data_IF_430829503901
#
_entry.id   IF_430829503901
#
_cell.length_a   1.000
_cell.length_b   1.000
_cell.length_c   1.000
_cell.angle_alpha   90.00
_cell.angle_beta   90.00
_cell.angle_gamma   90.00
#
_symmetry.space_group_name_H-M   'P 1'
#
loop_
_entity.id
_entity.type
_entity.pdbx_description
1 polymer ?
#
# COMPACT_ATOMS: atom_id res chain seq x y z
N UNK A 1 68.51 71.70 29.84
CA UNK A 1 69.05 70.62 28.91
C UNK A 1 68.05 70.02 28.72
N UNK A 2 67.65 69.86 27.50
CA UNK A 2 66.75 68.91 26.75
C UNK A 2 67.23 67.25 26.86
N UNK A 3 66.03 66.40 26.89
CA UNK A 3 65.55 65.45 26.77
C UNK A 3 64.69 64.88 26.34
N UNK A 4 64.96 65.06 24.73
CA UNK A 4 63.83 63.89 24.16
C UNK A 4 63.63 62.64 24.40
N UNK A 5 62.98 61.88 24.51
CA UNK A 5 62.44 60.25 24.89
C UNK A 5 61.87 60.37 23.81
N UNK A 6 62.47 59.36 22.50
CA UNK A 6 61.91 58.58 21.00
C UNK A 6 60.65 58.29 21.62
N UNK A 7 59.85 58.08 21.10
CA UNK A 7 58.66 57.39 20.73
C UNK A 7 59.00 56.08 19.76
N UNK A 8 58.55 54.96 20.43
CA UNK A 8 58.83 53.46 19.83
C UNK A 8 57.51 53.53 19.47
N UNK A 9 56.92 52.77 18.46
CA UNK A 9 55.46 52.85 18.13
C UNK A 9 55.23 51.31 18.83
N UNK A 10 54.07 51.47 19.15
CA UNK A 10 53.70 50.84 20.68
C UNK A 10 53.04 49.15 19.70
N UNK A 11 53.61 48.16 19.22
CA UNK A 11 52.70 47.02 18.63
C UNK A 11 52.15 46.36 19.98
N UNK A 12 50.89 46.49 19.69
CA UNK A 12 49.88 46.35 20.09
C UNK A 12 50.02 44.83 20.16
N UNK A 13 50.46 44.21 21.00
CA UNK A 13 49.91 42.52 20.82
C UNK A 13 48.81 42.19 21.10
N UNK A 14 47.50 41.58 20.04
CA UNK A 14 46.78 40.88 20.73
C UNK A 14 46.69 40.02 21.86
N UNK A 15 46.10 40.51 22.61
CA UNK A 15 46.11 39.46 24.19
C UNK A 15 45.62 38.31 24.09
N UNK A 16 46.24 37.50 24.98
CA UNK A 16 45.72 36.11 25.18
C UNK A 16 44.83 35.26 24.47
N UNK A 17 43.73 36.42 24.78
CA UNK A 17 42.20 36.11 24.08
C UNK A 17 42.27 36.07 22.92
N UNK A 18 42.27 36.99 22.49
CA UNK A 18 42.14 37.67 21.16
C UNK A 18 43.01 36.87 20.50
N UNK A 19 44.24 35.95 20.62
CA UNK A 19 44.80 34.63 20.19
C UNK A 19 44.14 33.73 20.18
N UNK A 20 43.81 33.70 21.25
CA UNK A 20 43.13 32.24 20.86
C UNK A 20 41.66 31.87 20.16
N UNK A 21 40.96 33.46 20.10
CA UNK A 21 39.72 33.26 19.09
C UNK A 21 40.31 33.57 17.72
N UNK A 22 41.25 33.79 17.13
CA UNK A 22 41.47 33.99 15.86
C UNK A 22 42.32 32.51 15.79
N UNK A 23 43.00 31.80 16.50
CA UNK A 23 43.05 30.18 16.36
C UNK A 23 42.03 29.28 16.06
N UNK A 24 41.10 29.97 16.97
CA UNK A 24 40.01 28.89 16.65
C UNK A 24 39.44 29.73 15.60
N UNK A 25 38.91 30.67 14.87
CA UNK A 25 38.43 30.96 13.52
C UNK A 25 39.40 30.43 12.89
N UNK A 26 40.68 30.42 12.64
CA UNK A 26 41.91 29.49 11.45
C UNK A 26 41.17 28.19 11.54
N UNK A 27 41.23 27.42 12.75
CA UNK A 27 40.58 25.83 12.67
C UNK A 27 39.47 25.84 12.33
N UNK A 28 38.07 26.46 12.39
CA UNK A 28 36.83 26.56 11.96
C UNK A 28 36.81 26.91 10.54
N UNK A 29 37.76 27.83 10.15
CA UNK A 29 37.83 28.24 8.52
C UNK A 29 38.79 27.11 7.91
N UNK A 30 39.64 26.55 8.09
CA UNK A 30 39.87 25.52 7.82
C UNK A 30 39.58 23.68 8.30
N UNK A 31 38.76 24.11 9.09
CA UNK A 31 38.21 23.07 8.86
C UNK A 31 36.57 22.88 8.16
N UNK A 32 36.21 23.73 7.68
CA UNK A 32 35.17 24.41 6.53
C UNK A 32 36.07 24.08 5.32
N UNK A 33 37.18 24.02 5.00
CA UNK A 33 38.01 24.04 3.71
C UNK A 33 38.28 22.86 3.50
N UNK A 34 38.62 22.26 4.66
CA UNK A 34 39.05 20.48 4.89
C UNK A 34 37.42 19.75 3.95
N UNK A 35 37.02 20.40 4.68
CA UNK A 35 35.01 19.71 4.42
C UNK A 35 34.96 20.20 3.08
N UNK A 36 35.30 21.24 2.24
CA UNK A 36 34.55 21.86 0.88
C UNK A 36 36.02 21.47 0.12
N UNK A 37 37.07 20.87 -0.32
CA UNK A 37 37.77 20.08 -0.71
C UNK A 37 37.97 18.87 -1.37
N UNK A 38 36.61 18.19 -0.20
CA UNK A 38 36.13 16.76 -0.76
C UNK A 38 35.11 16.06 -1.18
N UNK A 39 34.40 17.16 -1.99
CA UNK A 39 33.45 17.02 -2.92
C UNK A 39 33.86 16.70 -4.69
N UNK A 40 34.48 15.94 -4.74
CA UNK A 40 34.40 15.28 -5.78
C UNK A 40 33.35 14.40 -6.06
N UNK A 41 32.48 14.70 -7.26
CA UNK A 41 31.16 13.93 -7.66
C UNK A 41 31.64 12.80 -8.05
N UNK A 42 31.92 11.42 -7.18
CA UNK A 42 32.00 10.32 -7.88
C UNK A 42 30.55 9.73 -7.20
N UNK A 43 29.81 8.24 -7.57
CA UNK A 43 28.68 7.76 -7.56
C UNK A 43 28.69 6.93 -6.96
N UNK A 44 29.49 6.65 -5.44
CA UNK A 44 29.50 5.64 -4.72
C UNK A 44 29.25 6.15 -3.22
N UNK A 45 28.39 6.91 -2.96
CA UNK A 45 27.41 7.31 -1.69
C UNK A 45 26.50 6.67 -1.52
N UNK A 46 26.06 5.77 -2.05
CA UNK A 46 24.45 5.39 -1.73
C UNK A 46 24.67 3.82 -1.92
N UNK A 47 25.43 3.27 -0.85
CA UNK A 47 25.75 2.28 -0.92
C UNK A 47 26.04 2.56 1.13
N UNK A 48 25.28 2.43 1.85
CA UNK A 48 25.25 2.59 3.18
C UNK A 48 23.79 1.82 3.88
N UNK A 49 23.33 0.82 3.25
CA UNK A 49 22.53 -0.12 4.02
C UNK A 49 22.77 -1.69 4.20
N UNK A 50 23.65 -2.38 3.24
CA UNK A 50 24.18 -3.67 3.13
C UNK A 50 25.41 -4.02 4.43
N UNK A 51 25.39 -3.23 5.43
CA UNK A 51 26.28 -4.17 5.96
C UNK A 51 25.85 -4.57 7.38
N UNK A 52 25.47 -5.83 7.24
CA UNK A 52 24.96 -7.36 7.76
C UNK A 52 24.96 -8.46 7.05
N UNK A 53 26.15 -8.58 6.14
CA UNK A 53 25.90 -10.46 5.85
C UNK A 53 27.27 -10.22 5.96
N UNK A 54 27.93 -10.82 6.48
CA UNK A 54 29.23 -11.80 6.26
C UNK A 54 28.81 -13.06 7.76
N UNK A 55 28.81 -14.00 6.88
CA UNK A 55 29.41 -15.57 7.88
C UNK A 55 28.56 -16.28 7.59
N UNK A 56 28.62 -17.33 6.07
CA UNK A 56 28.77 -18.54 5.92
C UNK A 56 28.41 -19.15 4.46
N UNK A 57 29.32 -20.17 4.15
CA UNK A 57 29.32 -20.89 3.27
C UNK A 57 29.57 -20.32 1.86
N UNK A 58 30.19 -20.30 0.85
CA UNK A 58 30.36 -20.49 -0.60
C UNK A 58 29.64 -21.90 -1.39
N UNK A 59 29.00 -21.47 -1.78
CA UNK A 59 28.11 -22.35 -3.04
C UNK A 59 26.64 -21.96 -3.66
N UNK A 60 26.88 -21.17 -4.96
CA UNK A 60 25.85 -20.66 -5.55
C UNK A 60 26.14 -20.68 -6.48
N UNK A 61 25.43 -20.49 -7.94
CA UNK A 61 25.33 -19.97 -9.18
C UNK A 61 25.19 -18.08 -8.89
N UNK A 62 25.77 -17.46 -9.70
CA UNK A 62 25.23 -16.30 -9.66
C UNK A 62 23.79 -15.99 -10.33
N UNK A 63 22.84 -16.20 -9.51
CA UNK A 63 21.39 -15.75 -10.57
C UNK A 63 21.75 -14.21 -10.14
N UNK A 64 21.27 -13.50 -11.57
CA UNK A 64 21.42 -11.97 -11.23
C UNK A 64 20.42 -11.39 -10.57
N UNK A 65 20.51 -11.20 -9.31
CA UNK A 65 19.67 -10.16 -8.50
C UNK A 65 18.82 -9.70 -9.34
N UNK A 66 17.11 -9.81 -9.92
CA UNK A 66 16.36 -9.02 -10.39
C UNK A 66 16.44 -7.45 -9.55
N UNK A 67 16.06 -6.56 -10.37
CA UNK A 67 15.95 -4.81 -9.75
C UNK A 67 14.15 -5.16 -8.86
N UNK A 68 14.18 -4.67 -7.72
CA UNK A 68 12.39 -4.77 -7.04
C UNK A 68 11.55 -4.01 -7.87
N UNK A 69 11.93 -2.99 -8.49
CA UNK A 69 11.01 -2.29 -9.53
C UNK A 69 10.92 -3.52 -10.86
N UNK A 70 11.56 -4.34 -11.15
CA UNK A 70 11.22 -4.88 -12.20
C UNK A 70 10.58 -6.40 -11.63
N UNK A 71 10.72 -6.77 -10.80
CA UNK A 71 9.86 -7.97 -10.22
C UNK A 71 8.23 -6.94 -9.87
N UNK A 72 8.61 -5.77 -9.11
CA UNK A 72 6.92 -4.83 -9.23
C UNK A 72 5.49 -5.25 -10.47
N UNK A 73 6.62 -4.59 -11.20
CA UNK A 73 6.35 -4.51 -12.54
C UNK A 73 5.64 -5.46 -12.98
N UNK A 74 6.26 -6.87 -13.07
CA UNK A 74 5.59 -8.14 -13.69
C UNK A 74 4.41 -8.61 -12.88
N UNK A 75 4.05 -7.47 -11.57
CA UNK A 75 2.70 -8.22 -10.71
C UNK A 75 1.84 -7.68 -11.82
N UNK A 76 1.77 -6.49 -12.40
CA UNK A 76 0.71 -6.66 -13.51
C UNK A 76 0.00 -6.97 -15.05
N UNK A 77 -0.76 -7.18 -15.41
CA UNK A 77 -0.79 -7.07 -16.69
C UNK A 77 0.13 -5.99 -17.44
N UNK A 78 0.82 -6.70 -18.50
CA UNK A 78 1.50 -5.77 -19.54
C UNK A 78 1.47 -4.64 -19.43
N UNK A 79 1.74 -3.58 -20.41
CA UNK A 79 1.51 -1.97 -20.94
C UNK A 79 1.39 -2.86 -22.34
N UNK A 80 0.73 -2.05 -22.94
CA UNK A 80 0.27 -2.97 -24.28
C UNK A 80 1.42 -1.38 -25.40
N UNK A 81 2.34 -1.57 -26.40
CA UNK A 81 3.10 -0.73 -26.49
C UNK A 81 2.12 0.10 -27.22
N UNK A 82 2.60 1.46 -28.00
CA UNK A 82 2.21 2.29 -28.81
C UNK A 82 2.08 1.73 -29.96
N UNK A 83 2.87 0.67 -30.19
CA UNK A 83 2.98 0.16 -31.77
C UNK A 83 2.05 -1.10 -31.47
N UNK A 84 1.23 -1.22 -30.23
CA UNK A 84 0.41 -2.83 -30.62
C UNK A 84 -0.86 -1.89 -30.37
N UNK A 85 -0.93 -0.72 -29.80
CA UNK A 85 -2.39 -0.32 -29.70
C UNK A 85 -2.49 0.27 -30.96
N UNK A 86 -1.91 0.75 -32.05
CA UNK A 86 -1.44 1.23 -33.10
C UNK A 86 -2.25 3.08 -33.23
N UNK A 87 -2.47 3.26 -34.09
CA UNK A 87 -2.93 4.69 -34.50
C UNK A 87 -4.22 4.72 -34.20
N UNK A 88 -5.82 5.72 -33.30
CA UNK A 88 -6.55 5.09 -33.34
C UNK A 88 -7.16 5.88 -34.95
N UNK A 89 -7.82 4.71 -35.30
CA UNK A 89 -8.55 4.76 -37.03
C UNK A 89 -9.99 5.54 -36.88
N UNK A 90 -9.95 6.56 -37.36
CA UNK A 90 -11.13 7.46 -37.03
C UNK A 90 -12.30 6.54 -37.64
N UNK A 91 -13.57 6.57 -36.79
CA UNK A 91 -14.60 5.61 -37.06
C UNK A 91 -15.00 6.06 -38.18
N UNK A 92 -14.47 4.94 -39.76
CA UNK A 92 -15.20 4.90 -40.42
C UNK A 92 -16.57 4.40 -40.32
N UNK A 93 -17.48 5.20 -40.60
CA UNK A 93 -18.85 4.29 -40.87
C UNK A 93 -18.95 2.89 -41.47
N UNK A 94 -19.35 1.59 -41.24
CA UNK A 94 -19.56 0.55 -41.85
C UNK A 94 -17.66 -0.28 -42.13
N UNK A 95 -17.41 -0.55 -40.71
CA UNK A 95 -16.54 -2.09 -40.78
C UNK A 95 -17.64 -2.85 -39.43
N UNK A 96 -18.04 -3.77 -39.63
CA UNK A 96 -18.87 -4.81 -39.29
C UNK A 96 -17.59 -5.62 -38.25
N UNK A 97 -17.95 -5.77 -37.00
CA UNK A 97 -16.66 -6.87 -36.22
C UNK A 97 -15.76 -7.97 -36.65
N UNK A 98 -14.67 -7.52 -37.02
CA UNK A 98 -13.49 -8.44 -37.56
C UNK A 98 -12.89 -8.81 -36.43
N UNK A 99 -13.04 -9.78 -35.40
CA UNK A 99 -12.66 -10.28 -34.46
C UNK A 99 -11.59 -11.34 -35.13
N UNK A 100 -9.93 -10.66 -35.28
CA UNK A 100 -8.93 -11.19 -35.31
C UNK A 100 -8.77 -12.29 -34.32
N UNK A 101 -8.85 -13.44 -34.66
CA UNK A 101 -8.54 -14.78 -33.45
C UNK A 101 -7.02 -14.39 -33.32
N UNK A 102 -6.42 -14.19 -32.52
CA UNK A 102 -5.01 -14.10 -32.03
C UNK A 102 -5.15 -15.40 -31.70
N UNK A 103 -4.21 -16.48 -32.17
CA UNK A 103 -4.45 -18.00 -31.37
C UNK A 103 -3.44 -18.12 -30.50
N UNK A 104 -3.92 -17.26 -29.34
CA UNK A 104 -3.47 -18.20 -27.88
C UNK A 104 -4.52 -17.69 -26.58
N UNK A 105 -6.24 -17.55 -27.25
CA UNK A 105 -6.84 -17.60 -26.18
C UNK A 105 -7.13 -18.72 -25.09
N UNK A 106 -6.84 -19.16 -24.48
CA UNK A 106 -6.97 -19.51 -22.99
C UNK A 106 -8.27 -20.11 -23.27
N UNK A 107 -9.15 -21.09 -23.02
CA UNK A 107 -10.47 -21.42 -23.06
C UNK A 107 -11.37 -20.67 -21.56
N UNK A 108 -11.79 -19.55 -22.90
CA UNK A 108 -12.42 -18.61 -21.64
C UNK A 108 -13.49 -19.55 -21.63
N UNK A 109 -14.42 -19.92 -20.01
CA UNK A 109 -15.00 -20.47 -19.21
C UNK A 109 -16.43 -19.63 -20.29
N UNK A 110 -17.10 -20.11 -20.67
CA UNK A 110 -18.28 -19.72 -20.89
C UNK A 110 -19.28 -19.04 -19.76
N UNK A 111 -18.92 -19.03 -18.47
CA UNK A 111 -19.88 -18.84 -17.11
C UNK A 111 -18.87 -17.71 -17.20
N UNK A 112 -17.67 -17.19 -17.05
CA UNK A 112 -16.99 -15.95 -16.55
C UNK A 112 -17.35 -14.71 -17.21
N UNK A 113 -17.71 -14.02 -16.80
CA UNK A 113 -18.15 -12.88 -17.24
C UNK A 113 -16.21 -12.13 -17.48
N UNK A 114 -16.23 -11.37 -18.09
CA UNK A 114 -14.84 -10.64 -18.12
C UNK A 114 -14.88 -8.92 -17.42
N UNK A 115 -13.73 -9.27 -16.19
CA UNK A 115 -14.12 -8.02 -15.07
C UNK A 115 -13.38 -6.65 -16.36
N UNK A 116 -14.27 -5.80 -16.13
CA UNK A 116 -13.98 -4.12 -16.63
C UNK A 116 -14.41 -3.34 -15.60
N UNK A 117 -13.41 -2.55 -14.82
CA UNK A 117 -13.07 -1.49 -13.30
C UNK A 117 -14.72 -0.26 -14.38
N UNK A 118 -14.19 0.31 -15.36
CA UNK A 118 -15.14 0.79 -15.75
C UNK A 118 -16.34 1.18 -15.76
N UNK A 119 -16.83 -0.23 -15.61
CA UNK A 119 -18.11 -1.25 -16.02
C UNK A 119 -18.99 -1.26 -14.21
N UNK A 120 -18.04 -1.35 -13.63
CA UNK A 120 -18.40 -1.50 -12.08
C UNK A 120 -19.33 -0.81 -11.61
N UNK A 121 -20.02 -1.43 -10.95
CA UNK A 121 -21.49 -0.08 -9.91
C UNK A 121 -20.91 -0.24 -8.70
N UNK A 122 -21.03 -1.47 -8.32
CA UNK A 122 -21.04 -1.67 -6.62
C UNK A 122 -19.52 -2.01 -6.17
N UNK A 123 -19.16 -1.76 -5.14
CA UNK A 123 -17.81 -1.67 -3.92
C UNK A 123 -18.79 -2.24 -3.17
N UNK A 124 -17.64 -3.22 -2.89
CA UNK A 124 -17.85 -4.10 -1.26
C UNK A 124 -16.24 -3.94 -0.77
N UNK A 125 -16.05 -3.19 0.45
CA UNK A 125 -14.88 -3.24 1.12
C UNK A 125 -14.57 -4.41 2.63
N UNK A 126 -14.02 -5.27 2.42
CA UNK A 126 -13.80 -6.03 3.56
C UNK A 126 -12.60 -5.72 4.29
N UNK A 127 -12.02 -5.05 5.66
CA UNK A 127 -10.74 -5.55 6.08
C UNK A 127 -10.89 -4.71 7.68
N UNK A 128 -9.66 -3.94 7.47
CA UNK A 128 -9.59 -3.86 8.92
C UNK A 128 -9.36 -1.71 9.18
N UNK A 129 -8.72 -1.45 9.78
CA UNK A 129 -8.19 -0.17 9.83
C UNK A 129 -7.61 0.76 9.11
N UNK A 130 -6.79 -0.18 8.00
CA UNK A 130 -6.22 0.76 6.76
C UNK A 130 -7.37 0.73 5.76
N UNK A 131 -8.72 -0.04 5.65
CA UNK A 131 -9.98 0.53 5.14
C UNK A 131 -11.14 0.96 5.60
N UNK A 132 -11.11 0.68 7.15
CA UNK A 132 -12.36 1.54 7.53
C UNK A 132 -12.71 2.86 7.54
N UNK A 133 -14.01 2.96 7.85
CA UNK A 133 -14.81 4.13 7.50
C UNK A 133 -15.74 4.15 8.64
N UNK A 134 -16.13 3.36 9.72
CA UNK A 134 -16.48 3.27 10.89
C UNK A 134 -18.39 3.85 10.56
N UNK A 135 -19.14 2.74 9.34
CA UNK A 135 -20.15 2.67 9.47
C UNK A 135 -20.96 1.06 10.01
N UNK A 136 -21.98 1.58 10.44
CA UNK A 136 -22.76 0.54 11.34
C UNK A 136 -24.05 0.32 10.41
N UNK A 137 -23.80 -0.44 9.39
CA UNK A 137 -25.47 -0.73 8.66
C UNK A 137 -26.55 -1.81 9.87
N UNK A 138 -25.75 -2.61 10.61
CA UNK A 138 -27.13 -2.84 10.91
C UNK A 138 -27.91 -1.99 12.05
N UNK A 139 -27.19 -1.61 12.39
CA UNK A 139 -27.64 0.24 13.29
C UNK A 139 -28.55 1.28 12.44
N UNK A 140 -27.81 1.50 11.62
CA UNK A 140 -28.19 2.87 10.52
C UNK A 140 -28.90 2.49 9.31
N UNK A 141 -29.22 0.88 9.23
CA UNK A 141 -29.78 0.49 7.84
C UNK A 141 -28.80 0.56 6.81
N UNK A 142 -29.11 -0.24 5.59
CA UNK A 142 -28.30 -0.22 4.22
C UNK A 142 -29.04 0.92 3.31
N UNK A 143 -27.63 1.91 3.30
CA UNK A 143 -28.07 3.12 2.46
C UNK A 143 -28.00 3.07 1.29
N UNK A 144 -27.54 3.74 0.12
CA UNK A 144 -27.66 4.01 -1.13
C UNK A 144 -26.16 3.98 -1.69
N UNK A 145 -25.67 3.89 -0.84
CA UNK A 145 -23.69 3.67 -0.95
C UNK A 145 -23.11 4.54 -2.01
N UNK A 146 -23.40 5.82 -1.56
CA UNK A 146 -23.27 7.43 -1.49
C UNK A 146 -22.53 8.45 -0.14
N UNK A 147 -21.56 8.68 -0.54
CA UNK A 147 -20.78 9.30 1.09
C UNK A 147 -20.69 10.75 0.29
N UNK A 148 -21.70 11.36 0.47
CA UNK A 148 -21.53 13.25 0.02
C UNK A 148 -20.19 13.56 0.68
N UNK A 149 -19.99 13.54 1.95
CA UNK A 149 -18.57 14.03 2.56
C UNK A 149 -17.43 13.45 2.06
N UNK A 150 -17.40 12.63 0.56
CA UNK A 150 -16.12 12.58 -0.07
C UNK A 150 -16.39 12.91 -1.30
N UNK A 151 -17.25 13.21 -1.71
CA UNK A 151 -17.20 13.76 -2.97
C UNK A 151 -16.83 15.27 -3.35
N UNK A 152 -15.93 15.52 -4.50
CA UNK A 152 -15.26 16.55 -4.37
C UNK A 152 -13.59 16.60 -3.66
N UNK A 153 -13.61 15.65 -2.29
CA UNK A 153 -12.57 15.63 -1.33
C UNK A 153 -11.30 15.24 -1.88
N UNK A 154 -10.62 16.03 -1.55
CA UNK A 154 -9.19 15.81 -2.64
C UNK A 154 -8.11 15.31 -1.49
N UNK A 155 -8.29 15.47 0.35
CA UNK A 155 -7.46 14.92 1.18
C UNK A 155 -8.07 14.31 2.30
N UNK A 156 -7.44 13.91 3.20
CA UNK A 156 -7.73 13.10 4.62
C UNK A 156 -9.06 11.67 3.98
N UNK A 157 -8.36 10.86 3.11
CA UNK A 157 -9.39 10.09 3.13
C UNK A 157 -8.92 8.52 3.18
N UNK A 158 -8.99 7.63 3.07
CA UNK A 158 -8.43 6.49 3.26
C UNK A 158 -8.13 5.70 1.42
N UNK A 159 -7.29 4.70 1.62
CA UNK A 159 -7.24 4.38 -0.05
C UNK A 159 -8.23 3.60 -0.40
N UNK A 160 -9.17 3.01 -0.10
CA UNK A 160 -10.34 2.74 -0.77
C UNK A 160 -11.52 3.72 -1.00
N UNK A 161 -11.38 4.78 0.10
CA UNK A 161 -11.64 6.11 -0.66
C UNK A 161 -11.71 6.42 -1.68
N UNK A 162 -10.84 6.79 -1.64
CA UNK A 162 -10.17 7.43 -3.07
C UNK A 162 -10.69 6.54 -4.51
N UNK A 163 -10.74 5.62 -4.02
CA UNK A 163 -10.97 4.68 -5.42
C UNK A 163 -12.11 4.89 -5.68
N UNK A 164 -13.27 4.94 -4.78
CA UNK A 164 -14.43 5.15 -5.27
C UNK A 164 -14.83 6.74 -5.03
N UNK A 165 -14.11 8.00 -4.84
CA UNK A 165 -14.32 9.26 -5.10
C UNK A 165 -13.53 10.11 -6.21
N UNK A 166 -12.25 9.21 -6.29
CA UNK A 166 -11.27 9.77 -7.37
C UNK A 166 -10.85 9.21 -8.46
N UNK A 167 -10.81 8.02 -8.58
CA UNK A 167 -10.66 6.96 -9.27
C UNK A 167 -11.75 6.02 -9.95
N UNK A 168 -12.77 6.13 -9.52
CA UNK A 168 -14.24 5.79 -10.14
C UNK A 168 -15.31 7.23 -10.07
N UNK A 169 -15.85 7.08 -11.20
CA UNK A 169 -17.18 7.90 -11.28
C UNK A 169 -18.28 7.66 -10.12
N UNK A 170 -17.81 8.50 -8.96
CA UNK A 170 -18.96 7.99 -7.54
C UNK A 170 -20.49 8.71 -8.09
N UNK A 171 -20.40 9.17 -9.13
CA UNK A 171 -22.36 9.41 -9.35
C UNK A 171 -22.55 7.83 -10.31
N UNK A 172 -21.40 7.16 -10.42
CA UNK A 172 -22.26 5.72 -11.22
C UNK A 172 -21.88 4.75 -9.75
N UNK A 173 -20.87 4.52 -9.13
CA UNK A 173 -20.61 3.73 -8.43
C UNK A 173 -21.05 4.00 -7.05
N UNK A 174 -21.61 2.62 -6.55
CA UNK A 174 -22.13 2.87 -4.89
C UNK A 174 -21.21 1.85 -4.25
N UNK A 175 -20.88 2.28 -3.14
CA UNK A 175 -19.84 2.14 -2.47
C UNK A 175 -20.40 1.82 -0.88
N UNK A 176 -20.42 0.59 -0.13
CA UNK A 176 -20.41 -0.01 1.00
C UNK A 176 -19.11 -0.94 2.09
N UNK A 177 -18.33 -0.13 2.57
CA UNK A 177 -17.57 -0.06 3.60
C UNK A 177 -17.81 -1.54 4.92
N UNK A 178 -17.77 -2.31 4.61
CA UNK A 178 -18.00 -3.31 6.17
C UNK A 178 -16.18 -3.52 7.12
N UNK A 179 -15.28 -2.94 6.54
CA UNK A 179 -14.41 -3.07 7.33
C UNK A 179 -14.16 -2.58 8.57
N UNK A 180 -13.62 -3.27 9.56
CA UNK A 180 -13.33 -2.48 11.33
C UNK A 180 -12.45 -2.68 11.75
N UNK A 181 -12.14 -1.49 12.33
CA UNK A 181 -10.73 -1.02 12.97
C UNK A 181 -10.58 -2.22 13.97
N UNK A 182 -9.43 -2.96 13.59
CA UNK A 182 -8.65 -4.03 14.74
C UNK A 182 -9.46 -5.29 14.66
N UNK A 183 -9.94 -4.99 13.76
CA UNK A 183 -10.54 -6.58 13.03
C UNK A 183 -9.53 -8.10 12.63
N UNK A 184 -9.89 -9.09 12.91
CA UNK A 184 -9.09 -10.30 12.56
C UNK A 184 -9.58 -10.55 11.56
N UNK A 185 -9.30 -12.06 11.11
CA UNK A 185 -9.43 -12.62 9.75
C UNK A 185 -10.27 -14.00 10.47
N UNK A 186 -10.41 -14.59 11.61
CA UNK A 186 -10.73 -15.50 12.48
C UNK A 186 -10.97 -15.94 13.72
N UNK A 187 -11.72 -15.57 14.98
CA UNK A 187 -12.19 -15.99 15.67
C UNK A 187 -11.12 -17.33 16.47
N UNK A 188 -11.23 -17.82 15.80
CA UNK A 188 -10.62 -19.59 16.34
C UNK A 188 -9.27 -19.84 16.23
N UNK A 189 -8.78 -18.82 14.94
CA UNK A 189 -7.08 -18.80 14.85
C UNK A 189 -6.49 -17.45 15.60
N UNK A 190 -6.90 -16.92 15.60
CA UNK A 190 -6.45 -15.59 16.10
C UNK A 190 -7.82 -14.03 16.75
N UNK A 191 -8.20 -14.81 17.85
CA UNK A 191 -8.97 -13.69 18.14
C UNK A 191 -8.77 -12.31 18.11
N UNK A 192 -9.68 -10.68 18.01
CA UNK A 192 -9.35 -9.46 17.69
C UNK A 192 -9.07 -9.19 19.67
N UNK A 193 -8.46 -7.70 19.38
CA UNK A 193 -8.40 -7.39 21.06
C UNK A 193 -9.06 -7.13 21.52
N UNK A 194 -10.39 -6.45 20.90
CA UNK A 194 -12.08 -6.62 21.58
C UNK A 194 -12.69 -7.45 20.65
N UNK A 195 -13.38 -7.89 20.92
CA UNK A 195 -14.97 -8.79 20.62
C UNK A 195 -15.76 -7.72 20.04
N UNK A 196 -15.75 -6.34 19.72
CA UNK A 196 -16.85 -5.48 19.15
C UNK A 196 -15.92 -5.00 17.93
N UNK A 197 -14.58 -5.48 18.08
CA UNK A 197 -13.45 -5.22 16.43
C UNK A 197 -14.26 -5.92 15.69
N UNK A 198 -14.58 -7.02 15.78
CA UNK A 198 -15.29 -8.43 15.23
C UNK A 198 -13.96 -9.04 14.18
N UNK A 199 -14.12 -9.59 13.47
CA UNK A 199 -13.70 -10.42 11.97
C UNK A 199 -14.37 -10.39 10.84
N UNK A 200 -13.37 -11.24 9.96
CA UNK A 200 -13.74 -10.90 8.55
C UNK A 200 -15.16 -12.05 8.28
N UNK A 201 -15.46 -13.28 9.11
CA UNK A 201 -16.15 -14.05 9.00
C UNK A 201 -17.67 -13.03 9.63
N UNK A 202 -17.20 -12.17 10.62
CA UNK A 202 -18.05 -11.30 11.54
C UNK A 202 -19.11 -10.30 9.76
N UNK A 203 -18.00 -9.52 9.47
CA UNK A 203 -18.08 -8.84 8.34
C UNK A 203 -18.85 -9.79 7.34
N UNK A 204 -18.49 -10.56 7.25
CA UNK A 204 -19.31 -11.40 5.88
C UNK A 204 -21.01 -11.95 6.34
N UNK A 205 -21.21 -12.26 7.38
CA UNK A 205 -22.21 -12.43 8.17
C UNK A 205 -22.95 -11.15 8.22
N UNK A 206 -22.38 -10.24 8.43
CA UNK A 206 -23.23 -8.78 7.81
C UNK A 206 -23.47 -8.59 6.37
N UNK A 207 -22.74 -9.23 5.88
CA UNK A 207 -22.94 -8.91 4.36
C UNK A 207 -24.16 -9.89 4.04
N UNK A 208 -23.64 -11.18 5.07
CA UNK A 208 -24.95 -12.51 4.01
C UNK A 208 -26.49 -12.16 4.55
N UNK A 209 -26.18 -11.38 5.64
CA UNK A 209 -27.58 -10.41 6.38
C UNK A 209 -28.42 -9.13 5.63
N UNK A 210 -27.44 -8.68 5.51
CA UNK A 210 -27.78 -7.45 4.85
C UNK A 210 -27.69 -7.11 3.44
N UNK A 211 -26.92 -8.00 2.46
CA UNK A 211 -26.86 -7.89 0.83
C UNK A 211 -27.62 -8.77 0.22
N UNK A 212 -27.79 -9.81 1.28
CA UNK A 212 -28.10 -11.37 0.48
C UNK A 212 -30.01 -11.80 0.55
N UNK A 213 -30.58 -12.66 0.16
CA UNK A 213 -30.12 -13.44 -1.10
C UNK A 213 -30.13 -12.47 -2.34
N UNK A 214 -29.27 -12.63 -3.60
CA UNK A 214 -29.62 -11.86 -5.00
C UNK A 214 -31.21 -12.00 -5.01
N UNK A 215 -32.06 -10.43 -5.52
CA UNK A 215 -30.90 -9.04 -6.13
C UNK A 215 -30.28 -8.19 -4.34
N UNK A 216 -30.57 -8.61 -3.58
CA UNK A 216 -30.21 -8.18 -2.68
C UNK A 216 -31.22 -6.71 -1.99
N UNK A 217 -31.25 -5.86 -1.00
CA UNK A 217 -31.88 -4.98 -1.22
C UNK A 217 -32.34 -3.73 -2.06
N UNK A 218 -33.58 -3.57 -2.42
CA UNK A 218 -33.65 -2.73 -3.36
C UNK A 218 -32.46 -1.56 -4.10
N UNK A 219 -31.95 -0.88 -2.90
CA UNK A 219 -31.36 0.54 -2.73
C UNK A 219 -29.74 -0.05 -3.31
N UNK A 220 -29.39 -1.40 -3.17
CA UNK A 220 -28.09 -2.24 -3.38
C UNK A 220 -28.05 -2.76 -5.12
N UNK A 221 -29.38 -3.76 -5.12
CA UNK A 221 -29.61 -4.64 -6.27
C UNK A 221 -28.12 -4.97 -6.86
N UNK A 222 -27.37 -5.52 -6.28
CA UNK A 222 -25.88 -5.82 -6.94
C UNK A 222 -26.40 -7.17 -7.75
N UNK A 223 -25.28 -7.00 -8.78
CA UNK A 223 -25.48 -8.44 -9.27
C UNK A 223 -23.71 -8.50 -9.64
N UNK A 224 -23.51 -9.71 -9.86
CA UNK A 224 -21.91 -10.67 -9.91
C UNK A 224 -20.95 -10.05 -10.86
N UNK A 225 -21.93 -9.40 -12.50
CA UNK A 225 -21.15 -9.07 -13.15
C UNK A 225 -20.64 -7.69 -12.89
N UNK A 226 -21.26 -6.83 -12.21
CA UNK A 226 -20.86 -5.53 -12.10
C UNK A 226 -20.17 -5.04 -10.45
N UNK A 227 -20.60 -6.08 -9.74
CA UNK A 227 -19.80 -5.68 -8.39
C UNK A 227 -18.59 -6.32 -7.94
N UNK A 228 -17.58 -5.40 -7.46
CA UNK A 228 -15.82 -5.73 -7.02
C UNK A 228 -16.04 -5.81 -5.68
N UNK A 229 -15.22 -7.12 -5.07
CA UNK A 229 -15.36 -7.57 -3.73
C UNK A 229 -13.66 -7.21 -3.29
N UNK A 230 -13.50 -6.23 -2.26
CA UNK A 230 -12.01 -6.23 -1.95
C UNK A 230 -11.92 -6.93 -0.65
N UNK A 231 -10.77 -7.61 -0.24
CA UNK A 231 -10.84 -8.47 0.98
C UNK A 231 -9.54 -8.13 1.42
N UNK A 232 -9.43 -7.32 2.55
CA UNK A 232 -8.08 -6.70 3.08
C UNK A 232 -7.54 -6.80 4.97
N UNK A 233 -6.53 -8.22 4.89
CA UNK A 233 -6.77 -8.39 6.59
C UNK A 233 -5.47 -8.73 6.64
N UNK A 234 -5.29 -8.71 8.03
CA UNK A 234 -4.04 -10.23 8.73
C UNK A 234 -3.38 -8.93 9.15
N UNK A 235 -3.35 -7.18 9.35
CA UNK A 235 -2.64 -6.38 9.62
C UNK A 235 -2.25 -6.68 11.62
N UNK A 236 -3.90 -6.81 12.11
CA UNK A 236 -4.05 -7.05 13.53
C UNK A 236 -3.60 -8.29 13.57
N UNK A 237 -3.68 -9.29 13.08
CA UNK A 237 -3.64 -10.76 13.03
C UNK A 237 -1.72 -10.71 13.53
N UNK A 238 -1.10 -10.14 12.47
CA UNK A 238 0.01 -10.30 12.40
C UNK A 238 0.68 -9.35 13.64
N UNK A 239 0.24 -8.10 13.96
CA UNK A 239 0.38 -7.37 15.32
C UNK A 239 0.15 -8.02 16.43
N UNK A 240 -0.50 -9.30 16.57
CA UNK A 240 -0.88 -10.15 17.82
C UNK A 240 -0.39 -11.09 18.02
N UNK A 241 0.12 -11.64 16.86
CA UNK A 241 0.88 -13.32 16.64
C UNK A 241 2.68 -12.76 17.45
N UNK A 242 2.75 -11.78 17.28
CA UNK A 242 4.36 -11.53 17.58
C UNK A 242 4.34 -10.76 18.97
N UNK A 243 3.10 -10.64 20.20
CA UNK A 243 3.46 -10.60 21.40
C UNK A 243 2.87 -11.62 22.08
N UNK A 244 4.03 -12.00 22.91
CA UNK A 244 4.38 -13.24 23.89
C UNK A 244 3.12 -12.94 25.05
N UNK A 245 3.47 -11.76 25.33
CA UNK A 245 2.14 -11.40 26.62
C UNK A 245 0.63 -11.72 26.23
N UNK A 246 0.83 -12.07 24.72
CA UNK A 246 -1.36 -12.46 24.69
C UNK A 246 -1.14 -13.56 24.68
N UNK A 247 0.00 -14.73 24.50
CA UNK A 247 -0.04 -16.21 24.68
C UNK A 247 1.03 -17.23 25.98
N UNK A 248 0.76 -16.29 27.00
CA UNK A 248 0.83 -16.71 28.35
C UNK A 248 1.97 -16.91 28.33
N UNK A 249 2.81 -16.23 27.36
CA UNK A 249 4.45 -16.17 27.87
C UNK A 249 5.27 -16.78 26.80
N UNK A 250 4.45 -17.54 25.91
CA UNK A 250 4.83 -18.67 25.10
C UNK A 250 5.18 -17.87 23.75
N UNK A 251 5.36 -18.46 22.50
CA UNK A 251 5.14 -18.03 20.95
C UNK A 251 4.49 -19.10 20.28
N UNK A 252 3.68 -18.47 19.57
CA UNK A 252 2.58 -19.33 18.37
C UNK A 252 3.82 -19.67 17.31
N UNK A 253 3.64 -20.57 16.72
CA UNK A 253 3.89 -21.54 15.71
C UNK A 253 3.25 -20.47 14.58
N UNK A 254 4.59 -19.74 14.09
CA UNK A 254 4.71 -18.69 12.75
C UNK A 254 4.03 -18.85 11.54
N UNK A 255 4.56 -20.16 11.11
CA UNK A 255 3.96 -20.42 9.92
C UNK A 255 2.96 -21.48 9.57
N UNK A 256 3.12 -22.24 10.82
CA UNK A 256 1.15 -22.86 11.06
C UNK A 256 -0.04 -21.91 11.22
N UNK A 257 0.53 -20.85 11.60
CA UNK A 257 -0.50 -19.72 12.75
C UNK A 257 -0.62 -18.89 11.08
N UNK A 258 0.26 -18.25 10.27
CA UNK A 258 -0.21 -17.89 9.04
C UNK A 258 -0.89 -18.63 8.01
N UNK A 259 -0.47 -20.04 8.10
CA UNK A 259 -1.14 -20.89 7.07
C UNK A 259 -2.82 -20.82 7.69
N UNK A 260 -3.19 -20.91 8.67
CA UNK A 260 -4.68 -21.44 9.03
C UNK A 260 -5.12 -19.53 9.07
N UNK A 261 -4.43 -18.63 9.45
CA UNK A 261 -5.21 -17.29 9.07
C UNK A 261 -5.10 -17.56 7.34
N UNK A 262 -5.23 -17.26 6.24
CA UNK A 262 -5.03 -17.46 5.27
C UNK A 262 -5.96 -18.67 4.50
N UNK A 263 -5.93 -19.68 5.28
CA UNK A 263 -6.91 -20.74 4.76
C UNK A 263 -8.36 -20.06 5.16
N UNK A 264 -8.30 -19.85 6.49
CA UNK A 264 -9.43 -19.16 6.76
C UNK A 264 -9.97 -17.85 5.76
N UNK A 265 -9.22 -16.94 5.47
CA UNK A 265 -9.58 -15.91 4.73
C UNK A 265 -10.20 -16.62 3.46
N UNK A 266 -9.46 -17.45 2.93
CA UNK A 266 -9.77 -18.22 1.86
C UNK A 266 -11.38 -18.80 1.93
N UNK A 267 -11.62 -19.36 3.01
CA UNK A 267 -12.83 -20.07 3.03
C UNK A 267 -14.00 -18.90 3.11
N UNK A 268 -13.63 -17.71 4.02
CA UNK A 268 -14.76 -16.87 4.64
C UNK A 268 -14.99 -16.20 2.72
N UNK A 269 -13.59 -16.29 1.98
CA UNK A 269 -13.90 -15.72 0.21
C UNK A 269 -15.10 -16.63 -0.27
N UNK A 270 -14.56 -18.01 0.09
CA UNK A 270 -15.54 -19.02 -0.97
C UNK A 270 -16.93 -18.80 -0.55
N UNK A 271 -17.08 -18.65 0.95
CA UNK A 271 -18.54 -18.32 1.10
C UNK A 271 -19.00 -16.98 0.83
N UNK A 272 -18.12 -15.67 0.44
CA UNK A 272 -18.77 -14.60 -0.40
C UNK A 272 -18.91 -15.29 -2.22
N UNK A 273 -18.01 -16.02 -2.59
CA UNK A 273 -18.16 -16.85 -3.89
C UNK A 273 -19.78 -17.25 -4.12
N UNK A 274 -20.13 -18.17 -2.90
CA UNK A 274 -21.21 -18.65 -2.35
C UNK A 274 -22.70 -18.05 -2.43
N UNK A 275 -22.56 -16.90 -2.08
CA UNK A 275 -23.36 -16.01 -2.10
C UNK A 275 -23.59 -14.70 -3.55
N UNK A 276 -22.72 -14.85 -4.10
CA UNK A 276 -23.18 -14.95 -5.57
C UNK A 276 -21.69 -13.69 -6.21
N UNK A 277 -20.44 -13.26 -4.90
CA UNK A 277 -19.28 -12.28 -5.67
C UNK A 277 -18.73 -13.37 -6.70
N UNK A 278 -17.71 -12.61 -7.61
CA UNK A 278 -17.31 -13.07 -9.14
C UNK A 278 -16.12 -12.47 -9.12
N UNK A 279 -15.66 -11.12 -8.53
CA UNK A 279 -14.94 -10.18 -8.52
C UNK A 279 -14.25 -10.12 -7.48
N UNK A 280 -12.96 -10.30 -7.40
CA UNK A 280 -12.39 -10.47 -6.21
C UNK A 280 -11.25 -9.59 -6.52
N UNK A 281 -10.38 -8.94 -5.30
CA UNK A 281 -9.25 -8.42 -5.02
C UNK A 281 -8.55 -8.54 -3.66
N UNK A 282 -7.57 -9.03 -3.64
CA UNK A 282 -7.11 -9.36 -2.55
C UNK A 282 -5.61 -7.84 -2.14
N UNK A 283 -4.99 -8.27 -1.52
CA UNK A 283 -3.94 -7.55 -1.36
C UNK A 283 -2.72 -7.88 -0.05
N UNK A 284 -1.75 -8.25 -0.27
CA UNK A 284 -0.62 -8.90 0.24
C UNK A 284 -0.69 -7.30 1.75
N UNK A 285 -0.15 -7.93 2.81
CA UNK A 285 0.12 -7.09 4.19
C UNK A 285 1.02 -6.00 3.68
N UNK A 286 1.67 -4.73 3.67
CA UNK A 286 2.52 -4.54 3.77
C UNK A 286 3.57 -4.73 4.44
N UNK A 287 4.94 -4.23 4.70
CA UNK A 287 5.88 -4.64 5.70
C UNK A 287 6.01 -3.75 6.93
N UNK A 288 5.27 -4.68 7.86
CA UNK A 288 4.74 -3.85 9.28
C UNK A 288 5.66 -3.53 9.90
N UNK A 289 7.18 -4.46 9.71
CA UNK A 289 8.14 -4.11 10.53
C UNK A 289 8.58 -3.15 9.99
N UNK A 290 8.90 -2.29 8.98
CA UNK A 290 9.22 -0.95 8.12
C UNK A 290 8.05 0.06 9.38
N UNK A 291 7.25 -0.21 9.53
CA UNK A 291 6.67 0.92 10.08
C UNK A 291 6.85 1.77 11.44
N UNK A 292 6.48 3.12 11.69
CA UNK A 292 7.48 3.28 12.79
C UNK A 292 7.44 2.83 14.23
N UNK A 293 5.98 2.40 14.32
CA UNK A 293 5.51 1.29 15.50
C UNK A 293 6.35 0.64 16.24
N UNK A 294 7.18 -0.54 15.17
CA UNK A 294 8.34 -1.24 15.75
C UNK A 294 9.58 -0.80 15.47
N UNK A 295 9.95 0.42 15.50
CA UNK A 295 11.04 0.77 15.40
C UNK A 295 11.26 1.90 16.65
N UNK A 296 10.42 1.83 17.55
CA UNK A 296 10.36 2.54 18.88
C UNK A 296 10.77 1.86 19.61
N UNK A 297 11.74 2.33 20.70
CA UNK A 297 12.85 1.35 21.63
C UNK A 297 11.47 1.14 22.95
N UNK A 298 10.77 1.81 22.99
CA UNK A 298 9.54 1.22 24.28
C UNK A 298 8.42 0.62 23.71
N UNK A 299 7.93 0.32 23.07
CA UNK A 299 6.85 -0.18 22.37
C UNK A 299 6.83 -2.11 22.23
N UNK A 300 7.63 -2.72 22.22
CA UNK A 300 7.67 -4.06 21.69
C UNK A 300 8.92 -5.06 22.02
N UNK A 301 10.18 -4.50 22.50
CA UNK A 301 10.84 -5.40 22.75
C UNK A 301 12.08 -5.51 21.61
N UNK A 302 13.70 -5.86 21.86
CA UNK A 302 14.59 -6.03 21.10
C UNK A 302 14.21 -6.77 19.34
N UNK A 303 13.36 -7.86 19.39
CA UNK A 303 13.55 -8.71 18.42
C UNK A 303 12.24 -8.48 17.75
N UNK A 304 11.55 -7.97 17.94
CA UNK A 304 10.05 -7.61 17.15
C UNK A 304 10.42 -7.08 15.75
N UNK A 305 10.92 -6.62 15.16
CA UNK A 305 11.03 -6.17 13.95
C UNK A 305 11.39 -7.33 13.28
N UNK A 306 12.34 -8.03 13.78
CA UNK A 306 12.49 -9.23 13.06
C UNK A 306 11.58 -10.62 13.11
N UNK A 307 10.70 -10.56 14.01
CA UNK A 307 9.67 -11.61 14.34
C UNK A 307 8.80 -10.83 13.51
N UNK A 308 7.96 -9.39 13.42
CA UNK A 308 7.29 -9.48 12.07
C UNK A 308 7.42 -9.07 11.16
N UNK A 309 8.59 -9.24 10.69
CA UNK A 309 9.28 -9.33 9.32
C UNK A 309 8.97 -10.65 8.84
N UNK A 310 9.09 -12.08 9.57
CA UNK A 310 9.07 -13.14 9.26
C UNK A 310 7.95 -13.39 8.96
N UNK A 311 6.94 -12.85 9.87
CA UNK A 311 5.32 -13.29 10.31
C UNK A 311 4.86 -12.90 8.59
N UNK A 312 4.85 -11.76 8.30
CA UNK A 312 4.81 -10.70 7.30
C UNK A 312 4.81 -11.82 6.16
N UNK A 313 5.91 -12.74 5.64
CA UNK A 313 7.08 -12.65 5.15
C UNK A 313 5.71 -14.41 4.66
N UNK A 314 6.02 -15.03 5.72
CA UNK A 314 5.28 -16.46 5.41
C UNK A 314 3.54 -15.84 5.48
N UNK A 315 2.67 -15.24 5.95
CA UNK A 315 1.42 -14.37 5.54
C UNK A 315 1.67 -14.13 4.30
N UNK A 316 2.40 -13.19 3.48
CA UNK A 316 2.14 -13.02 2.61
C UNK A 316 2.53 -14.35 0.97
N UNK A 317 3.36 -14.89 1.47
CA UNK A 317 3.61 -16.22 0.95
C UNK A 317 2.87 -17.21 0.82
N UNK A 318 1.70 -17.14 1.94
CA UNK A 318 0.52 -17.95 1.85
C UNK A 318 -0.31 -17.37 0.88
N UNK A 319 -0.80 -15.87 0.85
CA UNK A 319 -1.61 -15.32 0.39
C UNK A 319 -1.31 -15.32 -1.05
N UNK A 320 -0.43 -15.04 -1.43
CA UNK A 320 0.60 -14.96 -2.57
C UNK A 320 -0.52 -16.44 -3.47
N UNK A 321 -0.03 -17.61 -2.79
CA UNK A 321 0.00 -18.93 -3.06
C UNK A 321 -1.09 -19.79 -3.38
N UNK A 322 -2.02 -19.36 -2.47
CA UNK A 322 -3.60 -19.21 -1.87
C UNK A 322 -4.51 -18.55 -2.70
N UNK A 323 -4.39 -17.26 -3.67
CA UNK A 323 -5.52 -16.83 -4.22
C UNK A 323 -4.99 -17.16 -5.62
N UNK A 324 -3.87 -17.74 -6.00
CA UNK A 324 -3.39 -18.28 -7.15
C UNK A 324 -4.57 -19.23 -7.28
N UNK A 325 -3.96 -20.34 -6.34
CA UNK A 325 -5.21 -21.46 -6.09
C UNK A 325 -6.59 -21.34 -5.93
N UNK A 326 -7.12 -20.17 -5.42
CA UNK A 326 -8.33 -19.51 -6.03
C UNK A 326 -8.96 -19.67 -6.82
N UNK A 327 -8.22 -18.55 -7.73
CA UNK A 327 -8.23 -18.35 -9.37
C UNK A 327 -8.47 -19.19 -9.78
N UNK A 328 -7.61 -20.43 -9.75
CA UNK A 328 -7.77 -21.92 -10.35
C UNK A 328 -9.05 -22.80 -10.19
N UNK A 329 -9.22 -22.51 -8.89
CA UNK A 329 -10.68 -23.19 -8.11
C UNK A 329 -11.66 -22.48 -8.58
N UNK A 330 -11.89 -21.36 -8.80
CA UNK A 330 -13.09 -20.54 -9.34
C UNK A 330 -12.93 -19.83 -10.72
N UNK A 331 -13.05 -20.69 -11.71
CA UNK A 331 -13.01 -20.81 -12.61
C UNK A 331 -14.22 -19.90 -13.51
N UNK A 332 -15.05 -19.35 -12.77
CA UNK A 332 -16.55 -18.27 -13.02
C UNK A 332 -16.06 -16.81 -12.56
N UNK A 333 -15.11 -16.91 -11.95
CA UNK A 333 -14.65 -15.21 -11.30
C UNK A 333 -13.44 -14.74 -11.98
N UNK A 334 -13.45 -13.48 -11.89
CA UNK A 334 -12.12 -12.57 -11.55
C UNK A 334 -11.36 -12.92 -10.46
N UNK A 335 -10.12 -12.90 -10.59
CA UNK A 335 -9.34 -12.78 -8.68
C UNK A 335 -8.31 -12.25 -9.03
N UNK A 336 -8.14 -10.70 -8.58
CA UNK A 336 -6.68 -10.09 -8.56
C UNK A 336 -6.00 -10.07 -7.23
N UNK A 337 -4.67 -9.82 -7.08
CA UNK A 337 -4.04 -9.69 -6.11
C UNK A 337 -3.21 -8.31 -6.38
N UNK A 338 -3.17 -7.56 -5.34
CA UNK A 338 -2.47 -5.99 -5.26
C UNK A 338 -1.34 -6.45 -4.60
N UNK A 339 0.20 -6.19 -4.93
CA UNK A 339 1.37 -6.89 -4.14
C UNK A 339 2.00 -5.49 -3.22
N UNK A 340 1.00 -4.75 -2.41
CA UNK A 340 0.96 -3.92 -1.30
C UNK A 340 2.35 -3.55 -0.65
N UNK A 341 2.76 -5.11 -0.27
CA UNK A 341 4.06 -5.59 -0.12
C UNK A 341 5.33 -4.69 -0.64
N UNK A 342 5.11 -5.28 -1.70
CA UNK A 342 6.34 -4.76 -3.31
C UNK A 342 6.31 -3.18 -3.13
N UNK A 343 5.21 -2.53 -3.33
CA UNK A 343 4.52 -1.02 -3.60
C UNK A 343 4.94 -0.30 -2.68
N UNK A 344 4.76 -0.61 -1.21
CA UNK A 344 5.20 0.06 -0.36
C UNK A 344 6.74 0.15 -0.07
N UNK A 345 7.07 -1.31 -0.15
CA UNK A 345 9.07 -1.51 0.02
C UNK A 345 9.53 -0.22 -1.12
N UNK A 346 9.27 -0.06 -2.20
CA UNK A 346 9.43 0.74 -3.15
C UNK A 346 9.44 2.26 -2.86
N UNK A 347 7.83 2.48 -2.21
CA UNK A 347 7.84 4.05 -1.95
C UNK A 347 8.63 4.42 -0.74
N UNK A 348 9.36 3.46 0.11
CA UNK A 348 10.09 3.69 1.49
C UNK A 348 11.59 3.82 0.51
N UNK A 349 11.79 2.63 -0.22
CA UNK A 349 13.28 2.94 -0.80
C UNK A 349 13.47 4.35 -1.39
N UNK A 350 12.57 4.44 -2.42
CA UNK A 350 12.56 5.71 -3.60
C UNK A 350 11.60 6.82 -2.74
N UNK A 351 11.34 7.44 -1.80
CA UNK A 351 10.36 8.69 -1.72
C UNK A 351 10.00 9.16 -2.50
N UNK A 352 10.99 10.21 -2.77
CA UNK A 352 11.12 11.38 -4.17
C UNK A 352 10.43 11.01 -5.09
N UNK A 353 10.66 9.45 -5.90
CA UNK A 353 9.36 9.38 -7.26
C UNK A 353 8.07 9.99 -7.06
N UNK A 354 7.62 9.36 -5.67
CA UNK A 354 6.10 9.54 -5.30
C UNK A 354 5.80 11.13 -4.41
N UNK A 355 6.82 12.54 -4.18
CA UNK A 355 6.79 13.48 -3.82
C UNK A 355 6.38 12.96 -2.12
N UNK A 356 6.40 11.69 -1.58
CA UNK A 356 7.01 11.55 -0.26
C UNK A 356 8.09 12.04 0.55
N UNK A 357 8.21 13.22 1.34
CA UNK A 357 9.31 13.63 1.99
C UNK A 357 9.80 13.62 3.28
N UNK A 358 8.72 12.47 3.71
CA UNK A 358 9.64 11.57 4.93
C UNK A 358 9.26 10.63 5.25
N UNK A 359 9.47 9.40 5.44
CA UNK A 359 9.00 7.61 5.70
C UNK A 359 9.20 7.20 6.95
N UNK A 360 10.05 7.98 7.64
CA UNK A 360 9.94 7.59 9.48
C UNK A 360 8.79 8.71 10.23
N UNK A 361 8.53 9.70 10.01
CA UNK A 361 8.09 10.25 10.93
C UNK A 361 6.99 10.69 11.05
N UNK A 362 6.27 10.24 11.94
CA UNK A 362 4.88 10.36 12.15
C UNK A 362 4.09 11.18 13.56
N UNK A 363 5.18 11.94 13.57
CA UNK A 363 5.08 12.73 15.10
C UNK A 363 5.43 14.13 14.89
N UNK A 364 4.99 15.26 14.61
CA UNK A 364 5.80 16.78 14.68
C UNK A 364 4.89 18.04 14.93
N UNK A 365 5.37 18.87 15.20
CA UNK A 365 4.54 20.33 15.53
C UNK A 365 5.61 21.36 14.89
N UNK A 366 5.26 22.02 14.25
CA UNK A 366 5.40 23.63 13.88
C UNK A 366 4.95 24.50 14.84
N UNK A 367 5.58 25.98 14.54
CA UNK A 367 5.01 26.67 15.69
C UNK A 367 3.61 26.49 16.78
N UNK A 368 4.17 24.98 17.65
CA UNK A 368 3.38 24.34 18.67
C UNK A 368 2.21 23.84 18.30
N UNK A 369 2.04 23.96 16.46
CA UNK A 369 0.74 23.26 15.69
C UNK A 369 1.02 21.87 15.19
N UNK A 370 0.23 21.12 15.15
CA UNK A 370 -0.12 19.73 14.48
C UNK A 370 -0.03 20.40 12.81
N UNK A 371 0.92 19.88 12.17
CA UNK A 371 0.55 20.05 10.81
C UNK A 371 -0.19 19.04 9.95
N UNK A 372 -0.63 19.22 9.02
CA UNK A 372 -1.32 18.01 8.28
C UNK A 372 -0.07 17.26 7.69
N UNK A 373 -0.06 15.94 8.16
CA UNK A 373 1.23 15.34 7.61
C UNK A 373 1.10 14.93 6.09
N UNK A 374 -0.23 14.66 5.63
CA UNK A 374 -0.04 14.08 3.94
C UNK A 374 0.18 15.54 3.42
N UNK A 375 0.35 16.83 3.44
CA UNK A 375 0.07 18.00 2.95
C UNK A 375 1.64 18.13 2.78
N UNK A 376 2.37 17.54 4.02
CA UNK A 376 3.94 17.66 4.35
C UNK A 376 4.61 16.76 3.28
N UNK A 377 3.88 15.73 2.37
CA UNK A 377 4.66 14.33 1.76
C UNK A 377 4.91 13.15 3.21
N UNK A 378 4.47 13.41 4.35
CA UNK A 378 5.21 12.59 5.52
C UNK A 378 3.92 11.04 4.78
N UNK A 379 5.09 10.14 4.84
CA UNK A 379 4.43 8.96 4.71
C UNK A 379 3.18 8.13 5.23
N UNK A 380 2.97 8.19 6.41
CA UNK A 380 2.58 7.86 8.23
C UNK A 380 1.56 9.13 8.35
N UNK A 381 0.41 8.58 8.98
CA UNK A 381 -0.03 9.80 10.11
C UNK A 381 0.59 9.74 11.65
N UNK A 382 0.00 8.16 11.86
CA UNK A 382 0.53 7.71 12.83
C UNK A 382 1.95 6.85 13.10
N UNK A 383 1.92 5.82 14.20
CA UNK A 383 2.97 5.01 14.46
C UNK A 383 3.03 3.99 13.65
N UNK A 384 1.28 3.73 12.93
CA UNK A 384 1.14 2.39 11.96
C UNK A 384 0.55 2.57 11.04
N UNK A 385 -0.42 3.50 10.95
CA UNK A 385 -1.57 3.69 9.61
C UNK A 385 -0.63 5.08 8.58
N UNK A 386 -0.41 4.73 7.31
CA UNK A 386 -0.18 5.59 6.27
C UNK A 386 -1.22 7.24 6.59
N UNK A 387 -0.43 8.03 5.40
CA UNK A 387 -1.00 9.47 5.87
C UNK A 387 -1.61 9.39 4.33
N UNK A 388 -2.89 9.93 4.24
CA UNK A 388 -4.18 10.43 3.08
C UNK A 388 -3.48 10.82 1.88
N UNK A 389 -1.60 10.88 1.78
CA UNK A 389 -1.12 11.11 0.74
C UNK A 389 -0.13 9.68 0.07
N UNK A 390 -0.36 8.94 0.86
CA UNK A 390 0.07 7.80 0.69
C UNK A 390 -0.90 6.98 0.48
N UNK A 391 -2.29 7.04 1.39
CA UNK A 391 -3.83 6.39 0.91
C UNK A 391 -3.80 6.31 -0.54
N UNK A 392 -3.79 7.73 -1.10
CA UNK A 392 -4.03 8.50 -2.28
C UNK A 392 -2.88 7.09 -3.31
N UNK A 393 -2.30 7.20 -3.16
CA UNK A 393 -0.47 6.44 -3.85
C UNK A 393 -0.89 4.95 -3.95
N UNK A 394 -1.80 4.62 -2.46
CA UNK A 394 -2.05 2.84 -2.81
C UNK A 394 -2.83 3.37 -4.12
N UNK A 395 -4.17 3.93 -3.48
CA UNK A 395 -5.44 3.76 -4.55
C UNK A 395 -5.07 3.95 -6.31
N UNK A 396 -3.84 4.86 -6.30
CA UNK A 396 -3.97 5.24 -7.67
C UNK A 396 -2.96 3.96 -8.66
N UNK A 397 -2.31 3.14 -7.54
CA UNK A 397 -1.95 2.17 -7.88
C UNK A 397 -2.38 1.00 -8.24
N UNK A 398 -3.46 0.57 -6.95
CA UNK A 398 -4.55 -0.57 -7.31
C UNK A 398 -5.81 -0.27 -8.74
N UNK A 399 -5.68 1.33 -8.72
CA UNK A 399 -7.11 1.38 -9.97
C UNK A 399 -5.94 1.36 -11.32
N UNK A 400 -4.55 0.97 -11.34
CA UNK A 400 -3.84 0.96 -12.36
C UNK A 400 -4.08 -0.61 -12.94
N UNK A 401 -3.74 -1.45 -11.36
CA UNK A 401 -4.05 -2.40 -11.38
C UNK A 401 -5.74 -3.27 -12.07
N UNK A 402 -6.29 -2.46 -11.46
CA UNK A 402 -7.51 -2.68 -12.25
C UNK A 402 -7.94 -2.22 -13.32
N UNK A 403 -7.43 -0.88 -13.90
CA UNK A 403 -7.35 -0.91 -14.92
C UNK A 403 -6.93 -1.87 -16.12
N UNK A 404 -5.65 -2.33 -15.60
CA UNK A 404 -4.73 -3.40 -16.33
C UNK A 404 -5.56 -4.42 -16.23
N UNK A 405 -6.53 -4.71 -15.55
CA UNK A 405 -7.41 -6.41 -15.65
C UNK A 405 -8.57 -5.98 -16.47
N UNK A 406 -8.75 -4.80 -17.19
CA UNK A 406 -10.06 -4.34 -17.64
C UNK A 406 -10.70 -4.75 -18.68
N UNK A 407 -11.16 -5.70 -19.50
CA UNK A 407 -11.50 -5.65 -20.64
C UNK A 407 -11.69 -4.84 -21.20
N UNK A 408 -12.30 -3.55 -21.31
CA UNK A 408 -11.97 -2.63 -22.13
C UNK A 408 -10.90 -1.90 -22.46
N UNK A 409 -9.60 -2.32 -21.36
CA UNK A 409 -7.91 -2.63 -21.33
C UNK A 409 -7.48 -3.50 -22.35
N UNK A 410 -8.44 -4.74 -21.88
CA UNK A 410 -7.34 -5.98 -22.63
C UNK A 410 -7.73 -6.37 -24.00
N UNK A 411 -9.07 -5.75 -24.43
CA UNK A 411 -9.20 -6.49 -25.58
C UNK A 411 -9.17 -4.56 -26.95
N UNK A 412 -8.97 -4.81 -27.87
CA UNK A 412 -8.90 -3.56 -28.55
C UNK A 412 -10.12 -3.17 -28.79
N UNK A 413 -11.62 -3.96 -28.67
CA UNK A 413 -12.75 -3.64 -28.97
C UNK A 413 -13.46 -2.47 -27.78
N UNK A 414 -12.69 -1.55 -27.35
CA UNK A 414 -13.09 -0.38 -26.62
C UNK A 414 -13.39 0.60 -27.89
N UNK A 415 -14.29 0.49 -28.72
CA UNK A 415 -14.63 1.67 -29.95
C UNK A 415 -15.52 2.76 -28.86
N UNK A 416 -14.23 3.88 -28.23
CA UNK A 416 -14.18 5.19 -28.54
C UNK A 416 -12.92 5.66 -27.60
N UNK A 417 -12.31 5.74 -28.51
CA UNK A 417 -11.32 6.90 -27.55
C UNK A 417 -11.29 8.10 -28.41
N UNK A 418 -12.54 8.71 -28.74
CA UNK A 418 -12.14 10.22 -29.11
C UNK A 418 -11.45 11.11 -28.10
N UNK A 419 -10.27 11.07 -28.69
CA UNK A 419 -9.16 12.21 -28.23
C UNK A 419 -9.50 13.37 -28.86
N UNK A 420 -10.86 13.89 -28.50
CA UNK A 420 -11.21 15.41 -28.94
C UNK A 420 -9.91 16.55 -28.66
N UNK A 421 -9.23 17.22 -29.37
CA UNK A 421 -7.60 17.78 -29.00
C UNK A 421 -8.63 19.03 -28.93
#
# INVERSE_FOLDING_TARGET
>A
MSRRRNSSPDIMYPSKKVMRFCVLSLCIIAGVWVFTLKTDLSSESLGNSQLLKRGLGSSSVEAKEEHPIDEYVKTFPRVRSWKETGVPISPSVDQGLVIEDDDSMEMVNPNKVPFDWPRVRKLFVFGDSFSTRDKDYRKDGVDWGHFQELHCKATDMKWADYLYAVFHDFHILQYWNLAKVGATIHHSVLPPGLESYGTFETQINDFEDLFTPLPGPTQVNWHSNDTLFIVVFGINDNGRLNRDDLHGGGSLDVPATTKALVDSLMSQSRRLHSLGARNFLFMTLPPLHLSPKYKLPSQVGYDIHERVEVSVKHFNDNLRSSVKQFEDELGDSNVMLFDLNKFWKILLDYPELFGISDVSRFRMTIDGRLPNFGRMGLAYHDNQHVSWSSAELIARSVNGLLMRNSASIQFSNASQTEYTA
#
